data_IF_714875516843
#
_entry.id   IF_714875516843
#
_cell.length_a   1.000
_cell.length_b   1.000
_cell.length_c   1.000
_cell.angle_alpha   90.00
_cell.angle_beta   90.00
_cell.angle_gamma   90.00
#
_symmetry.space_group_name_H-M   'P 1'
#
loop_
_entity.id
_entity.type
_entity.pdbx_description
1 polymer ?
#
# COMPACT_ATOMS: atom_id res chain seq x y z
N UNK A 1 2.23 7.82 0.84
CA UNK A 1 2.83 9.03 0.93
C UNK A 1 2.82 9.68 2.61
N UNK A 2 1.85 10.29 2.67
CA UNK A 2 1.63 11.31 4.16
C UNK A 2 2.44 10.12 5.45
N UNK A 3 2.30 9.42 6.08
CA UNK A 3 2.84 8.37 7.30
C UNK A 3 4.05 8.38 6.60
N UNK A 4 5.41 8.07 5.32
CA UNK A 4 6.77 8.40 5.51
C UNK A 4 7.20 9.54 5.67
N UNK A 5 6.54 10.81 4.84
CA UNK A 5 6.73 12.27 4.91
C UNK A 5 6.59 12.65 6.66
N UNK A 6 5.31 12.30 6.99
CA UNK A 6 5.41 12.36 9.00
C UNK A 6 6.82 11.74 9.52
N UNK A 7 7.19 10.35 8.67
CA UNK A 7 8.07 9.97 9.45
C UNK A 7 9.82 10.64 9.33
N UNK A 8 9.65 10.89 7.83
CA UNK A 8 11.07 12.12 7.51
C UNK A 8 11.00 12.79 8.71
N UNK A 9 10.60 13.51 9.02
CA UNK A 9 10.48 14.20 10.06
C UNK A 9 10.39 14.15 11.05
N UNK A 10 9.64 13.84 11.89
CA UNK A 10 9.19 13.28 13.03
C UNK A 10 8.25 12.28 13.21
N UNK A 11 9.38 11.18 13.32
CA UNK A 11 9.16 9.73 13.80
C UNK A 11 8.42 9.21 14.48
N UNK A 12 8.10 10.22 16.02
CA UNK A 12 7.64 9.97 17.08
C UNK A 12 6.53 9.92 16.95
N UNK A 13 6.03 11.09 15.95
CA UNK A 13 4.38 11.57 15.27
C UNK A 13 3.81 10.13 14.62
N UNK A 14 4.87 9.97 13.86
CA UNK A 14 4.72 8.52 13.24
C UNK A 14 4.48 7.30 13.68
N UNK A 15 5.17 7.34 14.68
CA UNK A 15 4.58 6.10 15.55
C UNK A 15 3.20 6.12 16.39
N UNK A 16 3.49 7.33 17.22
CA UNK A 16 1.98 7.46 17.95
C UNK A 16 0.90 7.74 16.61
N UNK A 17 0.39 7.91 15.57
CA UNK A 17 -0.49 8.26 14.39
C UNK A 17 -0.24 6.20 13.57
N UNK A 18 0.79 5.37 14.20
CA UNK A 18 0.65 4.17 13.49
C UNK A 18 -0.37 3.47 13.43
N UNK A 19 -1.47 3.31 14.12
CA UNK A 19 -2.88 2.66 14.14
C UNK A 19 -3.44 3.37 13.42
N UNK A 20 -3.50 4.40 13.18
CA UNK A 20 -4.56 5.72 12.72
C UNK A 20 -4.07 5.38 11.59
N UNK A 21 -5.72 4.88 10.59
CA UNK A 21 -5.52 4.91 8.88
C UNK A 21 -5.09 5.93 8.28
N UNK A 22 -4.65 6.24 7.25
CA UNK A 22 -4.50 7.75 6.67
C UNK A 22 -5.62 8.74 5.97
N UNK A 23 -6.93 7.74 5.74
CA UNK A 23 -8.34 8.07 5.13
C UNK A 23 -8.51 9.45 6.04
N UNK A 24 -8.25 10.23 7.31
CA UNK A 24 -8.89 11.34 7.21
C UNK A 24 -7.96 12.02 6.16
N UNK A 25 -7.39 12.30 5.83
CA UNK A 25 -6.20 13.14 4.42
C UNK A 25 -7.62 13.10 3.35
N UNK A 26 -8.50 12.30 3.21
CA UNK A 26 -9.11 12.22 1.72
C UNK A 26 -9.82 13.12 1.32
N UNK A 27 -10.67 13.31 2.47
CA UNK A 27 -11.76 14.57 2.27
C UNK A 27 -10.99 15.79 1.65
N UNK A 28 -10.19 16.24 2.55
CA UNK A 28 -9.20 17.42 2.37
C UNK A 28 -8.61 17.19 1.27
N UNK A 29 -7.82 16.55 0.52
CA UNK A 29 -6.23 16.30 -0.42
C UNK A 29 -7.99 16.17 -1.62
N UNK A 30 -9.13 15.65 -1.41
CA UNK A 30 -9.72 15.61 -2.89
C UNK A 30 -10.60 16.96 -3.18
N UNK A 31 -10.68 17.85 -2.04
CA UNK A 31 -11.43 18.83 -2.25
C UNK A 31 -10.74 20.29 -2.37
N UNK A 32 -9.38 19.70 -2.34
CA UNK A 32 -8.48 20.88 -2.45
C UNK A 32 -8.68 21.79 -1.10
N UNK A 33 -8.85 21.36 -0.20
CA UNK A 33 -9.25 21.84 1.44
C UNK A 33 -10.44 22.65 1.58
N UNK A 34 -11.62 22.76 0.17
CA UNK A 34 -12.36 24.24 0.07
C UNK A 34 -13.15 23.88 1.02
N UNK A 35 -13.44 22.27 1.49
CA UNK A 35 -14.85 22.08 1.93
C UNK A 35 -15.12 22.40 3.44
N UNK A 36 -13.46 22.85 4.32
CA UNK A 36 -13.27 23.11 5.97
C UNK A 36 -12.82 24.23 5.55
N UNK A 37 -13.00 25.34 4.55
CA UNK A 37 -12.24 26.81 4.76
C UNK A 37 -13.38 27.51 3.98
N UNK A 38 -13.59 28.47 5.23
CA UNK A 38 -15.45 29.27 5.08
C UNK A 38 -14.79 30.85 4.23
N UNK A 39 -13.48 31.19 4.11
CA UNK A 39 -13.41 32.63 3.21
C UNK A 39 -13.16 32.25 1.87
N UNK A 40 -13.83 32.49 1.41
CA UNK A 40 -13.49 32.83 0.06
C UNK A 40 -11.94 33.19 -0.50
N UNK A 41 -11.16 34.13 0.00
CA UNK A 41 -9.92 34.64 -0.09
C UNK A 41 -9.23 33.46 0.18
N UNK A 42 -9.43 32.63 1.01
CA UNK A 42 -8.31 31.91 1.86
C UNK A 42 -8.41 30.51 0.64
N UNK A 43 -9.70 30.23 0.17
CA UNK A 43 -9.92 29.03 -0.35
C UNK A 43 -9.17 29.09 -2.02
N UNK A 44 -9.69 30.56 -2.26
CA UNK A 44 -8.45 31.47 -3.65
C UNK A 44 -7.18 31.20 -3.61
N UNK A 45 -6.84 31.25 -2.79
CA UNK A 45 -5.24 31.79 -2.46
C UNK A 45 -4.47 30.12 -2.52
N UNK A 46 -5.07 29.26 -2.21
CA UNK A 46 -4.72 27.55 -1.52
C UNK A 46 -5.56 27.04 -3.22
N UNK A 47 -5.73 27.46 -3.63
CA UNK A 47 -6.07 27.06 -5.21
C UNK A 47 -4.83 27.94 -6.27
N UNK A 48 -4.67 28.79 -6.32
CA UNK A 48 -3.82 29.34 -6.71
C UNK A 48 -2.42 28.86 -6.47
N UNK A 49 -2.44 28.48 -5.71
CA UNK A 49 -1.16 27.72 -5.06
C UNK A 49 -1.42 26.20 -5.37
N UNK A 50 -2.23 25.57 -5.39
CA UNK A 50 -2.32 23.99 -5.26
C UNK A 50 -2.46 23.81 -7.22
N UNK A 51 -2.76 24.73 -7.61
CA UNK A 51 -2.77 24.72 -9.72
C UNK A 51 -1.65 25.18 -10.30
N UNK A 52 -0.80 25.95 -9.31
CA UNK A 52 0.49 26.37 -9.94
C UNK A 52 1.71 25.10 -9.58
N UNK A 53 1.64 24.27 -8.49
CA UNK A 53 2.18 23.20 -8.07
C UNK A 53 1.71 21.65 -8.51
N UNK A 54 2.85 20.51 -8.39
CA UNK A 54 3.04 19.38 -8.61
C UNK A 54 1.46 18.70 -7.91
N UNK A 55 1.12 18.25 -8.45
CA UNK A 55 -0.35 17.36 -8.25
C UNK A 55 0.06 16.53 -6.46
N UNK A 56 1.08 15.96 -6.55
CA UNK A 56 1.84 15.46 -5.31
C UNK A 56 1.72 16.86 -4.27
N UNK A 57 2.18 17.82 -4.35
CA UNK A 57 2.13 19.01 -3.49
C UNK A 57 0.97 19.11 -2.49
N UNK A 58 -0.22 18.86 -2.69
CA UNK A 58 -1.54 18.78 -1.83
C UNK A 58 -1.45 17.71 -0.71
N UNK A 59 -0.64 16.29 -1.45
CA UNK A 59 -0.13 15.66 0.15
C UNK A 59 0.53 16.23 0.64
N UNK A 60 2.02 16.80 0.66
CA UNK A 60 2.62 17.32 1.30
C UNK A 60 1.78 18.40 2.37
N UNK A 61 1.05 19.15 1.75
CA UNK A 61 0.30 20.05 2.75
C UNK A 61 -0.10 19.71 3.46
N UNK A 62 -1.00 18.28 3.29
CA UNK A 62 -1.90 17.60 4.24
C UNK A 62 -0.69 17.37 5.33
N UNK A 63 0.58 16.42 5.06
CA UNK A 63 1.46 16.24 6.16
C UNK A 63 2.01 17.36 6.96
N UNK A 64 2.12 18.47 6.00
CA UNK A 64 2.26 19.46 6.89
C UNK A 64 1.52 19.85 8.05
N UNK A 65 0.44 20.14 7.76
CA UNK A 65 -0.79 20.06 8.49
C UNK A 65 -0.59 19.34 9.83
N UNK A 66 -0.81 17.72 9.63
CA UNK A 66 -0.08 17.08 10.51
C UNK A 66 0.90 17.20 11.42
N UNK A 67 1.76 17.70 10.72
CA UNK A 67 3.36 18.19 11.64
C UNK A 67 3.18 18.96 12.10
N UNK A 68 2.57 20.01 11.70
CA UNK A 68 2.22 21.15 12.83
C UNK A 68 1.48 21.22 13.95
N UNK A 69 0.24 20.16 13.76
CA UNK A 69 -0.26 19.68 15.13
C UNK A 69 0.45 18.73 15.92
N UNK A 70 1.81 18.37 15.85
CA UNK A 70 2.41 17.39 16.42
C UNK A 70 1.92 17.77 18.41
N UNK A 71 2.05 19.18 18.32
CA UNK A 71 1.97 18.89 20.31
C UNK A 71 0.00 18.32 20.46
N UNK A 72 -0.76 18.98 19.93
CA UNK A 72 -2.49 18.86 20.03
C UNK A 72 -2.36 17.41 20.15
N UNK A 73 -1.65 16.57 18.81
CA UNK A 73 -1.75 14.83 18.55
C UNK A 73 -1.41 14.04 19.54
N UNK A 74 -0.74 15.10 19.94
CA UNK A 74 0.11 14.37 21.61
C UNK A 74 -0.76 13.77 22.59
N UNK A 75 -1.63 14.94 22.90
CA UNK A 75 -2.06 15.04 24.09
C UNK A 75 -3.41 14.12 24.07
N UNK A 76 -3.55 13.17 22.82
CA UNK A 76 -4.45 12.23 23.15
C UNK A 76 -3.75 10.74 22.44
N UNK A 77 -4.31 10.00 23.33
CA UNK A 77 -3.33 8.76 23.80
C UNK A 77 -3.39 7.59 22.15
N UNK A 78 -2.16 7.24 21.74
CA UNK A 78 -2.33 6.69 20.56
C UNK A 78 -3.14 5.47 20.62
N UNK A 79 -3.78 5.05 21.46
CA UNK A 79 -4.50 3.81 21.35
C UNK A 79 -6.18 4.58 21.11
N UNK A 80 -6.53 6.01 21.12
CA UNK A 80 -7.66 6.20 21.38
C UNK A 80 -7.93 6.98 19.50
N UNK A 81 -7.52 5.73 18.37
CA UNK A 81 -7.81 6.04 16.69
C UNK A 81 -8.67 7.00 16.47
N UNK A 82 -9.74 6.52 16.92
CA UNK A 82 -11.06 7.38 16.78
C UNK A 82 -11.17 8.64 16.78
N UNK A 83 -10.51 8.84 17.71
CA UNK A 83 -10.26 10.59 18.35
C UNK A 83 -9.40 11.45 17.55
N UNK A 84 -7.92 10.47 17.45
CA UNK A 84 -6.82 11.08 16.51
C UNK A 84 -7.70 11.25 15.14
N UNK A 85 -8.50 9.76 14.46
CA UNK A 85 -8.98 10.37 13.06
C UNK A 85 -10.14 11.23 13.56
N UNK A 86 -10.43 11.67 14.47
CA UNK A 86 -11.82 13.01 14.46
C UNK A 86 -10.82 14.28 14.16
N UNK A 87 -9.69 14.44 14.95
CA UNK A 87 -8.95 15.71 14.70
C UNK A 87 -8.35 16.00 13.87
N UNK A 88 -7.80 14.71 13.05
CA UNK A 88 -7.17 15.04 11.54
C UNK A 88 -7.75 15.17 10.47
N UNK A 89 -8.87 14.88 10.60
CA UNK A 89 -10.39 15.04 9.88
C UNK A 89 -10.81 16.56 9.34
N UNK A 90 -10.17 16.95 10.62
CA UNK A 90 -10.75 18.48 10.45
C UNK A 90 -9.14 19.70 10.05
N UNK A 91 -9.33 20.78 9.90
CA UNK A 91 -8.35 21.66 9.46
C UNK A 91 -8.20 22.14 10.99
N UNK A 92 -7.25 22.84 11.75
CA UNK A 92 -7.10 23.67 12.43
C UNK A 92 -7.35 24.85 12.79
N UNK A 93 -8.17 25.22 13.56
CA UNK A 93 -8.85 27.34 13.58
C UNK A 93 -7.85 27.41 14.74
N UNK A 94 -6.92 28.90 14.30
CA UNK A 94 -7.05 29.44 12.94
C UNK A 94 -6.15 28.54 12.41
N UNK A 95 -6.53 29.35 10.41
CA UNK A 95 -5.46 28.60 9.39
C UNK A 95 -4.55 29.64 8.85
N UNK A 96 -3.08 29.36 9.32
CA UNK A 96 -2.47 30.74 8.89
C UNK A 96 -2.04 29.94 7.46
N UNK A 97 -2.74 30.53 6.44
CA UNK A 97 -2.19 30.06 5.25
C UNK A 97 -0.68 30.23 4.55
N UNK A 98 -0.66 31.05 4.73
CA UNK A 98 0.76 31.42 4.02
C UNK A 98 2.14 31.00 4.60
N UNK A 99 2.15 30.80 6.09
CA UNK A 99 2.76 30.11 6.82
C UNK A 99 2.81 28.58 6.44
N UNK A 100 1.60 28.06 6.36
CA UNK A 100 1.32 26.74 5.97
C UNK A 100 1.78 26.30 4.44
N UNK A 101 1.41 27.01 3.55
CA UNK A 101 2.31 27.14 2.01
C UNK A 101 4.10 26.97 1.95
N UNK A 102 4.39 28.61 3.08
CA UNK A 102 5.90 28.34 3.00
C UNK A 102 6.47 27.09 3.79
N UNK A 103 6.31 26.36 4.85
CA UNK A 103 6.66 25.54 5.45
C UNK A 103 6.36 24.20 4.30
N UNK A 104 5.46 24.12 3.71
CA UNK A 104 5.14 23.06 2.85
C UNK A 104 5.91 23.11 1.52
N UNK A 105 6.44 24.20 1.17
CA UNK A 105 7.66 24.21 0.55
C UNK A 105 8.73 23.60 0.87
N UNK A 106 9.19 24.27 1.97
CA UNK A 106 10.19 23.75 2.57
C UNK A 106 10.34 22.05 2.74
N UNK A 107 9.32 22.07 3.16
CA UNK A 107 9.14 20.41 3.27
C UNK A 107 9.30 19.64 2.07
N UNK A 108 9.08 20.02 1.00
CA UNK A 108 9.03 19.03 -0.20
C UNK A 108 10.24 19.39 -0.62
N UNK A 109 10.78 20.72 -0.82
CA UNK A 109 12.18 20.89 -1.12
C UNK A 109 13.36 19.61 -0.55
N UNK A 110 13.08 19.93 0.72
CA UNK A 110 13.96 18.80 1.74
C UNK A 110 13.57 17.48 1.75
N UNK A 111 12.41 17.11 1.34
CA UNK A 111 12.34 15.68 1.11
C UNK A 111 11.04 15.18 -0.25
N UNK A 112 11.94 15.44 -1.21
CA UNK A 112 11.40 15.12 -2.68
C UNK A 112 10.81 13.91 -2.62
N UNK A 113 9.58 13.40 -2.67
CA UNK A 113 8.69 12.52 -3.57
C UNK A 113 9.77 11.29 -3.74
N UNK A 114 10.62 11.76 -4.92
CA UNK A 114 11.40 10.62 -5.39
C UNK A 114 12.56 9.75 -4.27
N UNK A 115 12.73 10.66 -2.89
CA UNK A 115 13.49 10.24 -2.07
C UNK A 115 12.65 8.80 -1.04
N UNK A 116 11.18 9.21 -1.35
CA UNK A 116 9.91 8.19 -0.54
C UNK A 116 9.85 6.70 -0.93
N UNK A 117 9.91 6.08 0.00
CA UNK A 117 10.17 4.46 -0.52
C UNK A 117 8.50 4.38 -1.33
N UNK A 118 7.56 4.54 -0.51
CA UNK A 118 5.97 4.74 -1.10
C UNK A 118 5.81 5.02 -2.35
N UNK A 119 6.77 6.05 -3.34
CA UNK A 119 6.72 6.63 -4.31
C UNK A 119 7.27 5.68 -5.65
N UNK A 120 8.08 4.44 -5.32
CA UNK A 120 8.13 3.80 -6.08
C UNK A 120 7.19 3.11 -6.34
N UNK A 121 6.43 2.52 -5.60
CA UNK A 121 5.17 1.67 -5.94
C UNK A 121 3.73 2.50 -6.51
N UNK A 122 3.93 3.76 -6.16
CA UNK A 122 2.78 4.79 -7.49
C UNK A 122 3.04 3.80 -8.67
N UNK A 123 1.69 3.76 -9.36
CA UNK A 123 1.38 3.67 -10.77
C UNK A 123 2.57 5.30 -11.50
N UNK A 124 3.46 4.47 -13.00
CA UNK A 124 3.78 5.73 -13.61
C UNK A 124 2.48 6.26 -14.33
N UNK A 125 1.45 5.48 -14.30
CA UNK A 125 0.31 6.42 -15.46
C UNK A 125 -0.73 7.16 -13.97
N UNK A 126 -0.12 7.38 -12.84
CA UNK A 126 -0.91 8.12 -11.73
C UNK A 126 -0.61 9.62 -12.05
N UNK A 127 -1.81 10.18 -11.87
CA UNK A 127 -1.71 12.14 -11.99
C UNK A 127 -0.63 12.38 -11.09
N UNK A 128 -0.14 11.64 -9.92
CA UNK A 128 1.01 12.34 -9.09
C UNK A 128 2.50 12.34 -9.91
N UNK A 129 2.62 11.34 -10.55
CA UNK A 129 4.05 11.01 -11.65
C UNK A 129 3.85 12.05 -13.01
N UNK A 130 2.63 11.39 -13.52
CA UNK A 130 2.73 12.24 -14.60
C UNK A 130 2.41 13.82 -15.08
N UNK A 131 1.61 14.25 -13.64
CA UNK A 131 1.75 15.97 -13.22
C UNK A 131 2.81 16.11 -12.39
N UNK A 132 4.23 15.45 -12.22
CA UNK A 132 5.71 15.65 -11.53
C UNK A 132 6.35 17.12 -11.99
N UNK A 133 5.94 17.04 -13.28
CA UNK A 133 7.07 18.33 -13.78
C UNK A 133 6.07 19.58 -15.18
N UNK A 134 6.38 20.17 -14.37
CA UNK A 134 5.31 21.63 -14.95
C UNK A 134 5.50 21.48 -16.89
N UNK A 135 6.95 21.03 -17.21
CA UNK A 135 7.29 20.51 -18.77
C UNK A 135 7.00 19.85 -19.53
N UNK A 136 6.30 18.98 -18.32
CA UNK A 136 5.48 17.52 -18.81
C UNK A 136 3.94 17.68 -18.92
N UNK A 137 3.71 18.41 -18.19
CA UNK A 137 1.61 19.21 -17.75
C UNK A 137 1.98 19.59 -19.44
N UNK A 138 2.46 21.13 -19.26
CA UNK A 138 2.59 21.32 -20.76
C UNK A 138 1.81 21.13 -21.99
N UNK A 139 2.59 19.84 -22.14
CA UNK A 139 2.62 19.17 -23.59
C UNK A 139 1.41 17.57 -23.51
N UNK A 140 0.71 17.72 -22.49
CA UNK A 140 -0.05 16.88 -22.49
C UNK A 140 -1.31 17.25 -22.99
N UNK A 141 -2.13 16.34 -23.71
CA UNK A 141 -3.54 16.37 -24.25
C UNK A 141 -4.41 15.86 -23.42
N UNK A 142 -5.67 15.86 -23.68
CA UNK A 142 -6.78 14.72 -22.99
C UNK A 142 -6.81 13.66 -23.60
N UNK A 143 -6.74 13.15 -24.61
CA UNK A 143 -6.15 11.59 -25.01
C UNK A 143 -5.15 11.41 -23.98
N UNK A 144 -3.79 12.07 -23.82
CA UNK A 144 -2.88 11.42 -23.07
C UNK A 144 -3.48 11.23 -21.99
N UNK A 145 -4.25 11.47 -21.15
CA UNK A 145 -4.87 11.74 -20.18
C UNK A 145 -6.06 10.55 -19.66
N UNK A 146 -6.47 10.81 -20.70
CA UNK A 146 -7.60 9.27 -20.87
C UNK A 146 -7.10 7.62 -20.93
N UNK A 147 -5.45 8.07 -21.55
CA UNK A 147 -4.80 6.96 -21.92
C UNK A 147 -3.90 6.46 -20.45
N UNK A 148 -3.79 7.78 -19.97
CA UNK A 148 -3.14 7.14 -18.73
C UNK A 148 -4.17 6.85 -17.28
N UNK A 149 -5.26 7.23 -17.18
CA UNK A 149 -6.50 6.93 -16.49
C UNK A 149 -6.97 5.21 -16.87
N UNK A 150 -7.19 5.05 -18.51
CA UNK A 150 -7.72 3.64 -18.48
C UNK A 150 -6.59 2.62 -18.31
N UNK A 151 -4.95 2.91 -18.33
CA UNK A 151 -4.00 2.24 -18.11
C UNK A 151 -3.91 1.88 -16.55
N UNK A 152 -4.23 2.52 -15.68
CA UNK A 152 -3.90 3.02 -14.13
C UNK A 152 -5.16 2.24 -13.42
N UNK A 153 -6.67 2.33 -13.97
CA UNK A 153 -7.92 1.51 -13.95
C UNK A 153 -7.20 -0.08 -14.02
N UNK A 154 -6.70 -0.60 -15.09
CA UNK A 154 -6.18 -2.10 -15.98
C UNK A 154 -5.61 -2.62 -14.50
N UNK A 155 -4.31 -1.54 -14.14
CA UNK A 155 -3.17 -1.89 -13.21
C UNK A 155 -4.15 -1.98 -11.71
N UNK A 156 -4.84 -1.50 -11.27
CA UNK A 156 -5.77 -1.43 -9.96
C UNK A 156 -6.37 -2.95 -10.14
N UNK A 157 -7.42 -3.33 -11.71
CA UNK A 157 -7.95 -4.42 -11.50
C UNK A 157 -6.96 -5.93 -11.74
N UNK A 158 -6.23 -5.79 -12.21
CA UNK A 158 -4.67 -6.54 -12.42
C UNK A 158 -4.50 -6.92 -10.08
N UNK A 159 -4.15 -5.48 -9.92
CA UNK A 159 -3.52 -6.00 -8.65
C UNK A 159 -4.87 -6.52 -7.51
N UNK A 160 -5.75 -6.22 -8.00
CA UNK A 160 -7.16 -6.64 -7.32
C UNK A 160 -7.65 -8.27 -7.43
N UNK A 161 -7.21 -8.31 -8.82
CA UNK A 161 -7.53 -10.00 -9.14
C UNK A 161 -6.00 -10.79 -8.64
N UNK A 162 -5.20 -9.93 -8.28
CA UNK A 162 -3.85 -10.97 -7.87
C UNK A 162 -4.44 -11.33 -6.46
N UNK A 163 -4.31 -10.24 -6.06
CA UNK A 163 -5.05 -10.28 -4.06
C UNK A 163 -5.88 -11.68 -4.17
N UNK A 164 -6.93 -10.96 -5.03
CA UNK A 164 -8.32 -11.93 -4.73
C UNK A 164 -7.44 -13.60 -5.24
N UNK A 165 -6.65 -13.63 -6.23
CA UNK A 165 -5.58 -15.85 -6.44
C UNK A 165 -5.30 -15.65 -5.41
N UNK A 166 -4.66 -14.93 -4.54
CA UNK A 166 -3.88 -15.49 -3.87
C UNK A 166 -4.67 -15.61 -2.43
N UNK A 167 -5.41 -14.81 -2.02
CA UNK A 167 -6.03 -14.71 -1.08
C UNK A 167 -6.93 -16.27 -1.17
N UNK A 168 -7.29 -16.69 -2.16
CA UNK A 168 -8.13 -18.00 -2.51
C UNK A 168 -7.04 -19.24 -2.46
N UNK A 169 -5.62 -18.79 -3.02
CA UNK A 169 -4.59 -20.19 -2.85
C UNK A 169 -4.19 -20.25 -1.75
N UNK A 170 -4.65 -19.40 -0.52
CA UNK A 170 -3.98 -19.16 0.79
C UNK A 170 -5.46 -20.05 1.46
N UNK A 171 -6.26 -20.04 1.30
CA UNK A 171 -7.40 -20.41 2.03
C UNK A 171 -7.66 -22.24 1.56
N UNK A 172 -7.44 -22.36 0.35
CA UNK A 172 -7.29 -23.36 0.03
C UNK A 172 -5.93 -24.54 0.28
N UNK A 173 -4.81 -23.98 0.80
CA UNK A 173 -3.50 -24.39 0.76
C UNK A 173 -3.52 -25.42 1.99
N UNK A 174 -4.40 -25.53 2.81
CA UNK A 174 -4.86 -26.79 3.78
C UNK A 174 -5.45 -27.68 3.24
N UNK A 175 -6.81 -27.67 2.21
CA UNK A 175 -6.70 -28.92 1.81
C UNK A 175 -6.37 -29.64 1.01
N UNK A 176 -6.07 -28.45 -0.14
CA UNK A 176 -5.23 -28.75 -1.28
C UNK A 176 -3.67 -29.92 -0.88
N UNK A 177 -2.95 -29.18 0.68
CA UNK A 177 -2.50 -30.24 1.02
C UNK A 177 -2.73 -31.61 1.05
N UNK A 178 -3.42 -31.58 2.01
CA UNK A 178 -3.94 -33.19 2.24
C UNK A 178 -4.78 -33.94 1.67
N UNK A 179 -5.53 -33.47 0.24
CA UNK A 179 -5.57 -34.32 -0.98
C UNK A 179 -4.02 -34.44 -1.63
N UNK A 180 -3.03 -33.69 -1.83
CA UNK A 180 -2.54 -34.44 -2.35
C UNK A 180 -0.97 -35.18 -1.87
N UNK A 181 -1.26 -35.40 -0.06
CA UNK A 181 -0.75 -36.18 0.57
C UNK A 181 -1.19 -37.79 0.80
N UNK A 182 -2.62 -37.87 0.65
CA UNK A 182 -3.78 -38.82 0.01
C UNK A 182 -3.33 -39.39 -1.06
N UNK A 183 -3.35 -38.61 -1.93
CA UNK A 183 -2.75 -38.89 -3.47
C UNK A 183 -1.72 -39.88 -3.83
N UNK A 184 -0.60 -39.06 -2.75
CA UNK A 184 0.82 -39.78 -2.72
C UNK A 184 0.68 -41.37 -1.87
N UNK A 185 0.27 -40.96 -0.75
CA UNK A 185 -0.46 -41.85 0.03
C UNK A 185 -0.78 -43.11 -0.91
N UNK A 186 -1.88 -42.82 -1.36
CA UNK A 186 -2.61 -44.21 -2.30
C UNK A 186 -1.27 -44.44 -3.55
N UNK A 187 -0.74 -43.78 -4.29
CA UNK A 187 0.17 -44.11 -5.08
C UNK A 187 0.78 -44.59 -4.94
N UNK A 188 1.50 -44.45 -4.01
CA UNK A 188 2.90 -45.54 -3.16
C UNK A 188 1.82 -47.02 -2.64
N UNK A 189 1.13 -46.70 -1.97
CA UNK A 189 0.22 -48.13 -1.78
C UNK A 189 -0.05 -48.89 -2.79
N UNK A 190 -0.50 -48.59 -4.18
CA UNK A 190 -0.41 -48.92 -5.40
C UNK A 190 0.69 -49.73 -5.73
N UNK A 191 1.88 -49.01 -5.98
CA UNK A 191 2.88 -49.51 -5.99
C UNK A 191 3.45 -50.45 -5.08
N UNK A 192 3.65 -50.02 -4.05
CA UNK A 192 3.69 -51.27 -3.00
C UNK A 192 2.84 -52.68 -3.07
N UNK A 193 2.08 -52.51 -3.26
CA UNK A 193 1.03 -53.53 -3.39
C UNK A 193 1.18 -54.49 -4.34
N UNK A 194 1.83 -53.67 -6.23
CA UNK A 194 2.59 -54.28 -7.39
C UNK A 194 3.84 -54.86 -6.67
N UNK A 195 4.64 -54.77 -6.16
CA UNK A 195 5.92 -55.29 -5.46
C UNK A 195 5.76 -56.51 -4.40
N UNK A 196 4.64 -56.31 -3.90
CA UNK A 196 4.22 -57.69 -3.26
C UNK A 196 3.81 -59.12 -3.74
N UNK A 197 3.65 -58.77 -5.01
CA UNK A 197 3.04 -60.34 -5.74
C UNK A 197 4.29 -61.44 -5.53
N UNK A 198 4.08 -62.52 -5.59
CA UNK A 198 4.89 -63.63 -5.63
C UNK A 198 6.13 -63.73 -6.65
N UNK A 199 6.31 -62.75 -7.25
CA UNK A 199 7.14 -62.21 -8.70
C UNK A 199 8.16 -61.06 -7.73
N UNK A 200 7.96 -59.96 -7.08
CA UNK A 200 8.51 -59.03 -6.67
C UNK A 200 9.67 -59.01 -6.06
N UNK A 201 10.66 -58.05 -6.99
CA UNK A 201 12.41 -58.77 -6.13
C UNK A 201 12.22 -58.53 -4.75
N UNK A 202 11.66 -58.00 -3.86
CA UNK A 202 12.05 -58.86 -2.33
C UNK A 202 11.38 -60.05 -1.62
N UNK A 203 10.55 -60.80 -2.83
CA UNK A 203 10.58 -61.91 -2.70
C UNK A 203 11.72 -63.03 -2.92
N UNK A 204 12.46 -62.48 -4.13
CA UNK A 204 13.66 -63.00 -4.20
C UNK A 204 14.97 -62.85 -3.22
N UNK A 205 14.92 -61.44 -3.22
CA UNK A 205 16.26 -61.39 -2.03
C UNK A 205 15.57 -61.93 -0.92
N UNK A 206 14.58 -62.33 -0.09
CA UNK A 206 14.63 -63.02 0.82
C UNK A 206 14.27 -64.15 0.72
N UNK A 207 14.43 -65.01 -0.42
CA UNK A 207 14.74 -66.84 -0.60
C UNK A 207 16.43 -66.70 -0.74
N UNK A 208 16.90 -65.71 -1.22
CA UNK A 208 18.28 -65.63 -1.34
C UNK A 208 19.33 -65.52 -0.03
N UNK A 209 18.55 -64.98 1.04
CA UNK A 209 18.75 -64.63 2.04
C UNK A 209 19.10 -65.36 3.43
N UNK A 210 17.99 -66.27 2.53
CA UNK A 210 16.99 -67.28 3.93
C UNK A 210 17.37 -68.53 3.70
N UNK A 211 17.22 -68.97 2.58
CA UNK A 211 18.14 -70.15 1.85
C UNK A 211 19.29 -70.75 2.15
N UNK A 212 19.95 -70.18 2.78
CA UNK A 212 21.27 -70.63 3.29
C UNK A 212 21.48 -71.14 4.58
N UNK A 213 21.07 -71.39 5.10
CA UNK A 213 21.09 -71.71 6.43
C UNK A 213 20.37 -73.33 6.90
N UNK A 214 20.34 -74.13 6.53
CA UNK A 214 19.90 -75.60 6.11
C UNK A 214 20.70 -76.61 5.25
N UNK A 215 21.90 -76.68 5.66
CA UNK A 215 22.72 -77.87 5.86
C UNK A 215 23.51 -78.09 6.93
#
# INVERSE_FOLDING_TARGET
LIPEIISAVNWKLREHLSRTQPFFALAEVLTMYAHDIEELGQIARLFDVLLAREAVFSVYMFAQIVLQRSDELFETPADETDMLHFILSKLPRPLDIETLIANTVELFEKYPPEKLKSWRSISNNSVLKTARWQDQTLYQTLEDGEMYFKKQVKELEWAERRKMVLQTAWKYRRPAGAIGVAFLVGLLSYMLRGASGPSGYFGALWRQYWGYKGH
#
